data_IF_912759938620
#
_entry.id   IF_912759938620
#
_cell.length_a   1.000
_cell.length_b   1.000
_cell.length_c   1.000
_cell.angle_alpha   90.00
_cell.angle_beta   90.00
_cell.angle_gamma   90.00
#
_symmetry.space_group_name_H-M   'P 1'
#
loop_
_entity.id
_entity.type
_entity.pdbx_description
1 polymer ?
#
# COMPACT_ATOMS: atom_id res chain seq x y z
N UNK A 1 3.31 10.57 -9.04
CA UNK A 1 2.30 10.82 -7.90
C UNK A 1 1.59 11.54 -7.43
N UNK A 2 2.60 12.45 -6.81
CA UNK A 2 1.75 14.03 -6.21
C UNK A 2 1.51 14.58 -7.43
N UNK A 3 2.21 14.61 -8.16
CA UNK A 3 0.83 15.62 -9.31
C UNK A 3 -0.03 15.01 -10.24
N UNK A 4 -0.32 13.95 -9.81
CA UNK A 4 -1.42 13.49 -10.01
C UNK A 4 -2.71 13.71 -9.21
N UNK A 5 -2.25 13.65 -7.91
CA UNK A 5 -2.82 13.13 -6.99
C UNK A 5 -2.56 14.01 -5.93
N UNK A 6 -2.40 15.76 -6.11
CA UNK A 6 -1.96 16.61 -5.20
C UNK A 6 -2.67 16.83 -3.75
N UNK A 7 -3.80 16.32 -3.82
CA UNK A 7 -4.63 16.59 -2.91
C UNK A 7 -5.00 15.66 -1.68
N UNK A 8 -3.82 14.17 -1.87
CA UNK A 8 -4.20 13.24 -1.65
C UNK A 8 -2.99 13.14 -0.34
N UNK A 9 -3.43 12.14 0.98
CA UNK A 9 -2.13 11.61 1.86
C UNK A 9 -1.29 10.92 0.60
N UNK A 10 0.07 11.54 1.14
CA UNK A 10 1.29 10.75 0.29
C UNK A 10 2.12 9.71 1.99
N UNK A 11 2.30 8.98 2.35
CA UNK A 11 2.54 8.20 3.35
C UNK A 11 3.72 7.23 2.87
N UNK A 12 4.90 7.77 3.09
CA UNK A 12 5.92 5.92 3.12
C UNK A 12 6.03 5.27 4.63
N UNK A 13 5.81 4.07 4.25
CA UNK A 13 5.51 3.40 5.24
C UNK A 13 6.99 2.62 5.27
N UNK A 14 7.74 2.61 6.04
CA UNK A 14 8.91 1.99 6.72
C UNK A 14 8.82 0.63 7.35
N UNK A 15 9.52 -0.57 7.42
CA UNK A 15 9.65 -1.96 7.94
C UNK A 15 8.91 -2.04 9.41
N UNK A 16 8.91 -0.49 10.48
CA UNK A 16 8.42 -0.58 11.75
C UNK A 16 6.81 -0.03 11.59
N UNK A 17 6.54 0.82 10.88
CA UNK A 17 5.43 1.09 10.51
C UNK A 17 4.34 0.33 10.26
N UNK A 18 4.98 -0.77 9.19
CA UNK A 18 4.13 -1.89 8.78
C UNK A 18 3.73 -3.27 10.21
N UNK A 19 5.01 -3.39 11.01
CA UNK A 19 4.79 -4.10 11.87
C UNK A 19 4.20 -3.11 13.20
N UNK A 20 3.97 -2.09 12.66
CA UNK A 20 2.98 -1.08 14.29
C UNK A 20 1.52 -1.23 13.70
N UNK A 21 1.40 -1.45 12.27
CA UNK A 21 0.18 -1.17 11.88
C UNK A 21 -0.60 -2.79 12.07
N UNK A 22 0.08 -3.63 11.80
CA UNK A 22 -0.15 -5.13 12.40
C UNK A 22 -0.77 -5.43 13.79
N UNK A 23 0.42 -4.58 15.01
CA UNK A 23 0.32 -5.41 16.17
C UNK A 23 -0.75 -4.08 16.62
N UNK A 24 -1.14 -2.75 16.43
CA UNK A 24 -2.46 -2.11 16.86
C UNK A 24 -3.61 -2.39 16.14
N UNK A 25 -3.25 -2.87 14.76
CA UNK A 25 -5.05 -2.52 14.13
C UNK A 25 -5.04 -4.73 14.01
N UNK A 26 -4.54 -5.31 13.96
CA UNK A 26 -4.44 -6.59 13.41
C UNK A 26 -3.69 -7.86 14.40
N UNK A 27 -3.97 -7.46 15.75
CA UNK A 27 -3.36 -8.12 16.77
C UNK A 27 -2.99 -10.01 16.76
N UNK A 28 -4.09 -10.24 16.20
CA UNK A 28 -4.59 -11.66 16.13
C UNK A 28 -3.04 -12.37 14.56
N UNK A 29 -2.90 -11.67 13.90
CA UNK A 29 -1.73 -12.15 12.93
C UNK A 29 -0.50 -11.31 13.37
N UNK A 30 0.03 -11.06 14.61
CA UNK A 30 0.75 -10.40 15.02
C UNK A 30 2.32 -11.10 15.09
N UNK A 31 1.66 -12.74 15.42
CA UNK A 31 2.45 -13.94 15.84
C UNK A 31 2.92 -14.46 14.22
N UNK A 32 2.01 -14.44 13.69
CA UNK A 32 2.22 -14.92 11.79
C UNK A 32 3.16 -14.14 11.31
N UNK A 33 3.15 -12.64 11.31
CA UNK A 33 4.05 -11.49 10.84
C UNK A 33 5.43 -11.66 11.40
N UNK A 34 5.53 -11.51 12.53
CA UNK A 34 6.78 -11.92 13.15
C UNK A 34 7.57 -13.26 12.72
N UNK A 35 6.64 -14.41 12.63
CA UNK A 35 7.43 -15.50 12.22
C UNK A 35 7.93 -15.65 10.66
N UNK A 36 7.96 -14.32 9.99
CA UNK A 36 8.36 -14.31 8.56
C UNK A 36 9.29 -14.90 8.75
N UNK A 37 10.51 -15.53 7.93
CA UNK A 37 11.65 -15.43 7.74
C UNK A 37 12.35 -14.13 6.73
N UNK A 38 11.55 -13.76 5.84
CA UNK A 38 11.80 -12.70 4.97
C UNK A 38 11.47 -11.34 5.17
N UNK A 39 12.17 -9.85 5.22
CA UNK A 39 11.30 -8.89 5.16
C UNK A 39 10.37 -8.43 3.88
N UNK A 40 11.01 -8.99 2.83
CA UNK A 40 9.72 -8.88 1.88
C UNK A 40 8.32 -9.63 1.68
N UNK A 41 8.28 -10.75 2.50
CA UNK A 41 6.95 -11.56 2.70
C UNK A 41 5.93 -10.89 4.08
N UNK A 42 6.94 -9.94 4.64
CA UNK A 42 6.16 -8.71 5.51
C UNK A 42 5.68 -8.03 4.87
N UNK A 43 6.04 -6.99 4.18
CA UNK A 43 5.99 -6.16 2.92
C UNK A 43 4.73 -6.24 2.29
N UNK A 44 4.81 -7.64 1.69
CA UNK A 44 3.64 -8.53 1.01
C UNK A 44 2.12 -8.18 1.49
N UNK A 45 2.18 -8.81 3.29
CA UNK A 45 1.54 -9.08 3.87
C UNK A 45 0.81 -7.61 4.24
N UNK A 46 2.20 -6.90 4.44
CA UNK A 46 1.62 -5.06 4.93
C UNK A 46 0.82 -4.63 3.93
N UNK A 47 1.07 -4.41 2.73
CA UNK A 47 0.28 -3.77 1.83
C UNK A 47 -1.30 -4.03 1.69
N UNK A 48 -1.68 -5.30 2.49
CA UNK A 48 -3.37 -6.23 2.16
C UNK A 48 -3.66 -4.98 3.41
N UNK A 49 -3.12 -5.09 4.88
CA UNK A 49 -3.54 -4.33 5.77
C UNK A 49 -3.85 -3.26 5.89
N UNK A 50 -2.79 -2.33 4.74
CA UNK A 50 -2.97 -0.78 4.55
C UNK A 50 -3.83 -0.63 3.84
N UNK A 51 -4.35 -1.39 2.50
CA UNK A 51 -5.47 -1.27 1.80
C UNK A 51 -6.69 -1.18 2.13
N UNK A 52 -6.77 -2.55 3.68
CA UNK A 52 -8.12 -3.31 4.44
C UNK A 52 -8.17 -1.60 5.10
N UNK A 53 -6.94 -1.26 6.04
CA UNK A 53 -7.34 -0.23 6.95
C UNK A 53 -7.75 1.19 6.09
N UNK A 54 -7.18 1.87 5.14
CA UNK A 54 -7.44 3.05 4.93
C UNK A 54 -7.60 3.51 3.65
N UNK A 55 -7.78 2.29 2.80
CA UNK A 55 -8.05 2.15 1.44
C UNK A 55 -7.61 2.86 0.48
N UNK A 56 -7.71 3.51 -0.68
CA UNK A 56 -6.77 4.23 -1.58
C UNK A 56 -5.78 3.19 -2.30
N UNK A 57 -4.69 3.99 -2.17
CA UNK A 57 -4.01 3.26 -3.46
C UNK A 57 -2.46 2.82 -2.65
N UNK A 58 -2.11 1.59 -3.29
CA UNK A 58 -0.82 1.12 -2.81
C UNK A 58 -0.08 1.33 -3.72
N UNK A 59 1.43 1.28 -3.97
CA UNK A 59 2.27 1.53 -4.88
C UNK A 59 3.71 1.10 -4.41
N UNK A 60 4.66 0.24 -4.84
CA UNK A 60 5.79 0.00 -4.79
C UNK A 60 6.45 1.22 -4.73
N UNK A 61 7.58 1.37 -4.28
CA UNK A 61 8.49 2.79 -4.16
C UNK A 61 9.09 2.74 -6.00
N UNK A 62 8.92 2.12 -6.45
CA UNK A 62 9.65 2.08 -7.62
C UNK A 62 8.72 2.07 -8.93
N UNK A 63 7.66 2.21 -8.51
CA UNK A 63 6.39 2.56 -9.36
C UNK A 63 5.95 3.99 -9.34
N UNK A 64 5.39 4.18 -10.23
CA UNK A 64 5.64 6.06 -10.78
C UNK A 64 4.04 6.06 -11.34
N UNK A 65 3.38 6.70 -11.13
CA UNK A 65 1.99 7.22 -12.55
C UNK A 65 2.54 8.15 -13.10
N UNK A 66 2.36 7.55 -14.28
CA UNK A 66 2.28 8.32 -15.78
C UNK A 66 1.36 8.84 -16.14
N UNK A 67 -0.09 8.93 -15.39
CA UNK A 67 -1.61 9.73 -15.76
C UNK A 67 -2.35 9.48 -14.55
N UNK A 68 -3.28 10.33 -14.41
CA UNK A 68 -4.61 10.22 -13.48
C UNK A 68 -5.00 8.80 -13.13
N UNK A 69 -4.91 8.17 -12.46
CA UNK A 69 -5.38 6.94 -12.02
C UNK A 69 -6.85 6.48 -11.41
N UNK A 70 -7.30 7.91 -11.19
CA UNK A 70 -8.83 8.12 -10.80
C UNK A 70 -9.80 7.45 -11.71
N UNK A 71 -10.18 7.44 -13.29
CA UNK A 71 -10.21 7.39 -13.73
C UNK A 71 -10.74 5.26 -14.07
N UNK A 72 -9.64 4.71 -13.63
CA UNK A 72 -9.34 3.20 -13.02
C UNK A 72 -9.89 2.62 -12.02
N UNK A 73 -11.09 3.63 -11.03
CA UNK A 73 -11.56 3.39 -10.03
C UNK A 73 -12.66 3.91 -10.34
N UNK A 74 -13.37 3.89 -11.21
CA UNK A 74 -15.19 4.79 -11.30
C UNK A 74 -15.83 3.05 -11.48
N UNK A 75 -15.07 1.55 -11.43
CA UNK A 75 -15.81 0.32 -11.10
C UNK A 75 -16.28 -0.13 -10.14
N UNK A 76 -17.55 -0.96 -9.92
CA UNK A 76 -17.87 -1.56 -8.21
C UNK A 76 -16.83 -2.40 -7.82
N UNK A 77 -15.84 -3.13 -8.27
CA UNK A 77 -14.22 -3.55 -7.87
C UNK A 77 -14.35 -3.11 -6.51
N UNK A 78 -14.35 -3.86 -5.82
CA UNK A 78 -13.31 -3.73 -3.90
C UNK A 78 -12.33 -3.55 -4.10
N UNK A 79 -11.54 -4.30 -4.96
CA UNK A 79 -10.03 -4.61 -4.94
C UNK A 79 -9.60 -4.37 -6.29
N UNK A 80 -8.11 -3.90 -6.65
CA UNK A 80 -7.84 -3.40 -7.81
C UNK A 80 -6.16 -4.31 -8.16
N UNK A 81 -5.99 -5.09 -8.58
CA UNK A 81 -4.65 -5.17 -8.92
C UNK A 81 -3.65 -4.57 -10.30
N UNK A 82 -2.73 -3.80 -10.42
CA UNK A 82 -2.34 -3.67 -11.63
C UNK A 82 -0.55 -4.55 -11.60
N UNK A 83 -0.74 -4.96 -12.52
CA UNK A 83 1.17 -5.43 -13.19
C UNK A 83 1.68 -5.07 -14.16
N UNK A 84 2.77 -4.06 -14.05
CA UNK A 84 3.94 -4.39 -15.32
C UNK A 84 3.98 -5.71 -15.61
N UNK A 85 3.74 -5.77 -17.22
CA UNK A 85 4.32 -7.07 -17.88
C UNK A 85 6.03 -7.10 -17.65
N UNK A 86 6.63 -6.16 -17.74
CA UNK A 86 8.46 -6.23 -17.34
C UNK A 86 9.00 -5.94 -15.81
N UNK A 87 9.06 -7.64 -15.29
CA UNK A 87 9.94 -7.68 -14.10
C UNK A 87 11.31 -6.29 -13.90
N UNK A 88 10.85 -5.18 -13.09
CA UNK A 88 11.87 -4.45 -12.56
C UNK A 88 11.65 -4.66 -10.85
N UNK A 89 12.64 -4.99 -9.77
CA UNK A 89 12.90 -4.94 -8.25
C UNK A 89 13.36 -3.97 -7.58
N UNK A 90 11.81 -3.28 -7.20
CA UNK A 90 12.39 -2.37 -6.18
C UNK A 90 11.99 -2.69 -4.53
N UNK A 91 12.49 -2.09 -3.90
CA UNK A 91 12.07 -2.53 -2.19
C UNK A 91 11.86 -1.29 -1.38
N UNK A 92 11.08 -0.60 -1.77
CA UNK A 92 10.11 0.25 -0.19
C UNK A 92 8.52 -0.05 -1.19
N UNK A 93 7.82 0.84 -0.24
CA UNK A 93 6.25 0.89 -0.35
C UNK A 93 5.83 2.59 0.16
N UNK A 94 4.87 2.97 -0.52
CA UNK A 94 4.09 3.93 -0.57
C UNK A 94 2.46 3.58 -0.75
N UNK A 95 1.73 4.23 0.33
CA UNK A 95 0.32 4.27 0.10
C UNK A 95 0.05 5.61 -0.20
N UNK A 96 -1.14 5.46 -0.39
CA UNK A 96 -1.69 7.30 -1.48
C UNK A 96 -3.37 6.97 -0.81
N UNK A 97 -3.55 7.69 -0.20
CA UNK A 97 -5.35 8.16 0.62
C UNK A 97 -5.75 9.36 0.41
N UNK A 98 -6.95 9.56 -0.27
CA UNK A 98 -7.55 10.53 0.12
C UNK A 98 -7.81 11.04 1.33
N UNK A 99 -7.84 12.55 1.32
CA UNK A 99 -7.58 13.13 2.55
C UNK A 99 -9.51 12.98 2.94
N UNK A 100 -9.63 12.23 4.39
CA UNK A 100 -10.84 12.40 4.73
C UNK A 100 -11.20 13.39 5.08
N UNK A 101 -12.49 14.25 4.97
CA UNK A 101 -13.02 15.07 5.42
C UNK A 101 -13.54 14.73 6.33
N UNK A 102 -13.12 15.07 7.46
CA UNK A 102 -13.96 15.40 8.95
C UNK A 102 -15.61 15.00 8.38
#
# INVERSE_FOLDING_TARGET
>A
WKHYLPDWEHRMWLDEDNRNLVKEHYPWFLETYDSYDQNIKRVDAARLFMLHRFGGIYADTDIEAVQDPLPLFQGKSEVMFFAQSTITCGHAAKVIMPQNKE
#
